data_IF_532940730025
#
_entry.id   IF_532940730025
#
_cell.length_a   1.000
_cell.length_b   1.000
_cell.length_c   1.000
_cell.angle_alpha   90.00
_cell.angle_beta   90.00
_cell.angle_gamma   90.00
#
_symmetry.space_group_name_H-M   'P 1'
#
loop_
_entity.id
_entity.type
_entity.pdbx_description
1 polymer ?
#
# COMPACT_ATOMS: atom_id res chain seq x y z
N UNK A 1 9.53 -3.21 5.22
CA UNK A 1 8.77 -2.02 6.01
C UNK A 1 9.25 -1.21 7.15
N UNK A 2 9.52 -2.30 8.33
CA UNK A 2 10.09 -1.88 9.06
C UNK A 2 11.60 -1.43 9.25
N UNK A 3 11.98 -0.28 8.44
CA UNK A 3 13.46 0.04 7.72
C UNK A 3 13.63 1.69 8.75
N UNK A 4 15.14 1.62 8.69
CA UNK A 4 15.39 3.10 8.94
C UNK A 4 14.99 4.14 8.75
N UNK A 5 14.28 4.37 7.13
CA UNK A 5 13.05 5.32 7.05
C UNK A 5 11.78 5.78 7.64
N UNK A 6 11.47 4.43 7.98
CA UNK A 6 10.15 4.34 8.80
C UNK A 6 10.40 4.62 10.29
N UNK A 7 11.72 4.04 11.19
CA UNK A 7 11.91 4.93 11.87
C UNK A 7 12.07 6.12 12.38
N UNK A 8 12.49 6.66 11.21
CA UNK A 8 13.36 8.20 11.46
C UNK A 8 11.61 8.99 11.63
N UNK A 9 11.06 8.44 10.27
CA UNK A 9 9.19 9.10 9.87
C UNK A 9 8.53 8.96 10.97
N UNK A 10 8.57 7.57 11.94
CA UNK A 10 7.48 7.61 13.06
C UNK A 10 8.30 8.60 14.59
N UNK A 11 9.69 8.72 14.69
CA UNK A 11 9.97 9.73 15.11
C UNK A 11 9.99 10.89 15.13
N UNK A 12 9.91 11.24 13.66
CA UNK A 12 9.30 12.61 13.38
C UNK A 12 8.02 13.37 13.62
N UNK A 13 7.18 12.09 13.15
CA UNK A 13 5.61 12.36 13.76
C UNK A 13 5.21 12.29 15.06
N UNK A 14 6.34 11.38 16.15
CA UNK A 14 6.00 10.97 17.25
C UNK A 14 6.10 12.39 18.35
N UNK A 15 6.50 13.33 17.64
CA UNK A 15 6.87 14.62 18.26
C UNK A 15 5.65 15.73 17.76
N UNK A 16 4.96 15.27 16.49
CA UNK A 16 4.00 16.64 15.87
C UNK A 16 2.59 16.01 15.98
N UNK A 17 1.99 14.73 15.98
CA UNK A 17 0.83 14.11 16.38
C UNK A 17 0.53 13.87 17.73
N UNK A 18 -0.68 13.86 17.42
CA UNK A 18 -1.49 13.32 19.30
C UNK A 18 -1.38 11.98 19.58
N UNK A 19 -1.80 11.88 20.36
CA UNK A 19 -1.37 10.49 21.54
C UNK A 19 -2.07 9.24 21.00
N UNK A 20 -3.15 9.44 19.86
CA UNK A 20 -4.19 8.51 19.45
C UNK A 20 -3.32 8.15 18.23
N UNK A 21 -2.78 9.19 17.41
CA UNK A 21 -1.98 8.91 16.08
C UNK A 21 -0.91 8.34 16.36
N UNK A 22 -0.19 8.70 17.32
CA UNK A 22 1.39 8.30 17.55
C UNK A 22 1.32 6.45 18.39
N UNK A 23 0.37 6.76 19.06
CA UNK A 23 -0.40 5.15 19.38
C UNK A 23 -0.26 3.82 18.11
N UNK A 24 -1.11 4.77 17.14
CA UNK A 24 -1.66 3.91 15.78
C UNK A 24 -0.42 3.73 15.39
N UNK A 25 0.62 4.59 14.77
CA UNK A 25 2.28 4.15 14.58
C UNK A 25 2.62 3.59 15.22
N UNK A 26 2.76 3.49 16.72
CA UNK A 26 3.55 2.24 17.35
C UNK A 26 2.52 1.08 17.41
N UNK A 27 1.86 0.96 17.22
CA UNK A 27 0.74 -0.29 16.77
C UNK A 27 1.59 -0.93 15.40
N UNK A 28 1.06 -0.23 14.83
CA UNK A 28 1.64 -0.63 12.93
C UNK A 28 3.94 -1.06 12.81
N UNK A 29 4.39 -0.63 13.59
CA UNK A 29 5.67 -0.50 13.97
C UNK A 29 5.91 -2.06 14.17
N UNK A 30 5.00 -2.22 15.51
CA UNK A 30 4.81 -3.45 16.24
C UNK A 30 4.52 -4.40 15.24
N UNK A 31 3.72 -4.29 14.67
CA UNK A 31 3.13 -5.31 13.41
C UNK A 31 4.18 -5.52 12.55
N UNK A 32 4.92 -4.54 11.77
CA UNK A 32 6.24 -4.74 11.13
C UNK A 32 7.41 -5.66 12.08
N UNK A 33 7.54 -5.28 13.04
CA UNK A 33 8.86 -6.06 13.80
C UNK A 33 8.25 -6.97 13.92
N UNK A 34 7.05 -7.75 13.83
CA UNK A 34 6.94 -9.04 14.54
C UNK A 34 6.91 -9.98 12.84
N UNK A 35 6.18 -9.27 11.79
CA UNK A 35 7.14 -9.83 10.21
C UNK A 35 8.70 -9.87 9.59
N UNK A 36 9.22 -8.92 10.37
CA UNK A 36 11.11 -8.96 10.68
C UNK A 36 11.53 -10.02 11.38
N UNK A 37 10.76 -10.20 12.37
CA UNK A 37 11.25 -11.61 13.28
C UNK A 37 11.03 -12.86 13.38
N UNK A 38 9.69 -13.18 12.51
CA UNK A 38 8.86 -13.93 11.90
C UNK A 38 9.41 -14.47 10.34
N UNK A 39 10.02 -13.97 9.46
CA UNK A 39 10.72 -14.15 8.38
C UNK A 39 12.09 -13.16 8.44
N UNK A 40 12.85 -13.71 8.31
CA UNK A 40 14.39 -13.11 8.15
C UNK A 40 14.82 -13.49 6.56
N UNK A 41 14.65 -14.09 6.10
CA UNK A 41 15.06 -14.74 4.54
C UNK A 41 14.01 -14.03 3.66
N UNK A 42 12.98 -13.52 3.97
CA UNK A 42 11.48 -13.32 2.97
C UNK A 42 11.90 -11.93 2.09
N UNK A 43 12.19 -10.93 3.09
CA UNK A 43 13.01 -9.89 2.16
C UNK A 43 13.73 -9.98 0.87
N UNK A 44 14.09 -11.08 0.34
CA UNK A 44 15.24 -11.53 -0.56
C UNK A 44 14.47 -11.55 -1.79
N UNK A 45 15.23 -10.22 -2.52
CA UNK A 45 14.71 -10.81 -4.65
C UNK A 45 15.92 -12.15 -4.41
N UNK A 46 16.82 -12.48 -3.61
CA UNK A 46 17.61 -13.65 -4.44
C UNK A 46 16.85 -14.92 -5.01
N UNK A 47 16.61 -15.20 -6.06
CA UNK A 47 16.15 -16.10 -7.21
C UNK A 47 14.89 -15.38 -7.93
N UNK A 48 14.33 -14.20 -7.53
CA UNK A 48 13.50 -13.55 -9.21
C UNK A 48 14.11 -13.59 -9.66
N UNK A 49 13.73 -14.00 -10.87
CA UNK A 49 14.45 -13.66 -12.37
C UNK A 49 13.57 -12.05 -12.93
N UNK A 50 14.27 -11.15 -13.03
CA UNK A 50 13.26 -10.15 -13.42
C UNK A 50 13.62 -10.44 -15.18
N UNK A 51 12.40 -10.22 -15.58
CA UNK A 51 12.54 -10.06 -17.03
C UNK A 51 13.45 -9.36 -18.01
N UNK A 52 13.90 -9.62 -19.24
CA UNK A 52 15.17 -8.93 -19.95
C UNK A 52 14.95 -7.33 -20.15
N UNK A 53 15.03 -6.26 -20.06
CA UNK A 53 15.07 -4.97 -20.28
C UNK A 53 14.16 -4.65 -21.23
N UNK A 54 13.74 -4.81 -22.24
CA UNK A 54 13.28 -4.77 -23.70
C UNK A 54 11.92 -5.76 -23.34
N UNK A 55 11.92 -6.44 -22.80
CA UNK A 55 11.07 -7.21 -21.79
C UNK A 55 9.78 -6.71 -21.23
N UNK A 56 10.41 -6.04 -19.94
CA UNK A 56 10.13 -5.10 -19.30
C UNK A 56 9.55 -3.67 -19.97
N UNK A 57 10.13 -3.58 -20.85
CA UNK A 57 9.43 -1.90 -22.13
C UNK A 57 8.00 -2.18 -22.40
N UNK A 58 8.20 -3.73 -23.12
CA UNK A 58 7.10 -3.63 -24.17
C UNK A 58 5.68 -4.41 -22.79
N UNK A 59 6.19 -4.97 -21.78
CA UNK A 59 5.10 -4.72 -21.02
C UNK A 59 4.59 -3.92 -20.21
N UNK A 60 5.28 -2.71 -19.54
CA UNK A 60 5.24 -1.23 -19.28
C UNK A 60 4.32 -0.32 -20.67
N UNK A 61 4.74 -0.67 -21.64
CA UNK A 61 4.10 -0.04 -22.57
C UNK A 61 2.40 -0.70 -22.96
N UNK A 62 2.23 -1.93 -22.50
CA UNK A 62 1.03 -2.70 -22.76
C UNK A 62 0.38 -2.82 -21.44
N UNK A 63 0.67 -1.61 -20.84
CA UNK A 63 0.12 -1.84 -18.88
C UNK A 63 0.15 -3.01 -18.23
N UNK A 64 1.00 -3.95 -18.76
CA UNK A 64 0.96 -4.92 -18.26
C UNK A 64 1.51 -5.09 -16.95
N UNK A 65 1.26 -5.49 -15.83
CA UNK A 65 2.06 -6.13 -14.43
C UNK A 65 3.13 -6.99 -14.64
N UNK A 66 4.62 -6.40 -14.28
CA UNK A 66 5.20 -7.57 -14.44
C UNK A 66 5.32 -9.13 -14.29
N UNK A 67 4.42 -9.04 -12.98
CA UNK A 67 4.47 -10.08 -12.05
C UNK A 67 3.56 -11.06 -12.85
N UNK A 68 2.46 -10.38 -13.96
CA UNK A 68 1.55 -11.42 -14.48
C UNK A 68 2.02 -11.98 -15.53
N UNK A 69 3.68 -11.88 -15.90
CA UNK A 69 4.87 -12.15 -16.93
C UNK A 69 5.73 -13.26 -16.32
N UNK A 70 5.92 -12.72 -15.62
CA UNK A 70 6.76 -13.43 -14.54
C UNK A 70 6.47 -13.32 -12.93
N UNK A 71 5.66 -14.44 -12.33
CA UNK A 71 5.40 -14.49 -11.11
C UNK A 71 6.32 -14.52 -10.10
N UNK A 72 5.93 -14.10 -8.98
CA UNK A 72 6.96 -14.47 -8.20
C UNK A 72 6.68 -15.91 -7.06
N UNK A 73 7.48 -16.43 -6.72
CA UNK A 73 7.55 -17.69 -5.98
C UNK A 73 7.20 -17.47 -4.68
N UNK A 74 5.88 -17.84 -4.01
CA UNK A 74 5.63 -17.52 -2.99
C UNK A 74 5.86 -18.82 -2.12
N UNK A 75 6.14 -18.57 -0.69
CA UNK A 75 6.54 -19.63 0.56
C UNK A 75 5.36 -19.41 0.57
N UNK A 76 4.77 -20.98 0.83
CA UNK A 76 3.02 -20.65 1.35
C UNK A 76 3.43 -20.75 2.89
N UNK A 77 4.65 -21.39 3.54
CA UNK A 77 4.44 -21.79 4.97
C UNK A 77 5.24 -20.26 5.92
N UNK A 78 6.20 -19.90 4.68
CA UNK A 78 6.65 -18.25 5.49
C UNK A 78 5.27 -17.32 5.41
N UNK A 79 4.94 -17.48 4.72
CA UNK A 79 3.72 -17.05 4.66
C UNK A 79 2.58 -16.78 5.62
N UNK A 80 2.31 -18.46 5.68
CA UNK A 80 0.93 -18.69 7.36
C UNK A 80 2.02 -18.10 8.49
N UNK A 81 3.64 -18.40 8.60
CA UNK A 81 4.16 -17.86 9.91
C UNK A 81 4.40 -16.39 10.02
N UNK A 82 3.86 -15.65 8.66
CA UNK A 82 4.08 -14.28 8.87
C UNK A 82 2.68 -14.01 9.32
N UNK A 83 1.54 -14.24 8.81
CA UNK A 83 0.26 -13.91 8.85
C UNK A 83 0.01 -14.11 10.30
N UNK A 84 0.18 -15.25 10.69
CA UNK A 84 0.32 -16.07 12.36
C UNK A 84 1.21 -14.76 13.61
N UNK A 85 2.12 -14.42 12.60
CA UNK A 85 2.82 -13.89 13.85
C UNK A 85 2.30 -11.84 13.59
N UNK A 86 1.47 -11.79 12.84
CA UNK A 86 0.80 -10.18 13.20
C UNK A 86 -0.55 -10.80 13.73
N UNK A 87 -1.30 -11.47 13.36
CA UNK A 87 -2.40 -12.03 14.13
C UNK A 87 -1.89 -11.69 15.80
N UNK A 88 -1.27 -12.85 15.89
CA UNK A 88 -0.85 -12.65 17.23
C UNK A 88 -0.52 -11.60 18.18
N UNK A 89 0.17 -10.53 17.23
CA UNK A 89 0.42 -9.18 17.54
C UNK A 89 -0.27 -7.89 18.03
N UNK A 90 -1.40 -8.27 16.99
CA UNK A 90 -2.23 -7.24 16.91
C UNK A 90 -3.24 -7.62 18.17
N UNK A 91 -3.18 -9.07 18.65
CA UNK A 91 -4.15 -9.79 19.64
C UNK A 91 -3.49 -9.05 20.90
N UNK A 92 -2.56 -9.07 21.01
CA UNK A 92 -1.26 -8.61 21.97
C UNK A 92 -1.66 -7.18 22.53
N UNK A 93 -1.64 -6.69 21.32
CA UNK A 93 -1.92 -4.90 21.62
C UNK A 93 -3.34 -4.28 21.60
N UNK A 94 -4.43 -5.67 21.88
CA UNK A 94 -5.47 -5.77 22.22
C UNK A 94 -6.72 -4.47 21.05
N UNK A 95 -6.04 -4.85 19.55
CA UNK A 95 -6.58 -4.66 17.99
C UNK A 95 -7.52 -4.86 18.20
N UNK A 96 -8.37 -5.78 18.78
CA UNK A 96 -9.50 -6.08 18.38
C UNK A 96 -9.90 -6.63 19.94
N UNK A 97 -11.84 -6.75 19.14
CA UNK A 97 -12.55 -7.26 20.67
C UNK A 97 -12.26 -8.60 20.99
N UNK A 98 -12.39 -9.34 22.31
CA UNK A 98 -12.50 -10.39 22.27
C UNK A 98 -12.70 -12.04 21.25
N UNK A 99 -13.94 -11.42 20.57
CA UNK A 99 -14.45 -12.31 20.11
C UNK A 99 -13.72 -12.26 18.01
N UNK A 100 -13.28 -11.74 17.65
CA UNK A 100 -12.44 -11.37 16.67
C UNK A 100 -10.80 -11.89 16.64
N UNK A 101 -10.65 -11.95 18.16
CA UNK A 101 -9.17 -12.23 18.85
C UNK A 101 -9.36 -13.36 18.52
N UNK A 102 -10.29 -14.47 19.22
CA UNK A 102 -10.73 -15.54 19.04
C UNK A 102 -10.74 -16.41 17.64
N UNK A 103 -11.61 -16.08 17.03
CA UNK A 103 -11.54 -16.00 15.63
C UNK A 103 -11.23 -16.09 15.03
N UNK A 104 -9.70 -15.23 15.05
CA UNK A 104 -8.50 -15.20 13.93
C UNK A 104 -7.16 -15.98 14.95
N UNK A 105 -7.16 -15.69 16.35
CA UNK A 105 -6.02 -17.08 16.74
C UNK A 105 -6.45 -18.34 16.14
N UNK A 106 -7.64 -18.75 16.52
CA UNK A 106 -7.99 -19.94 15.91
C UNK A 106 -8.09 -20.78 15.06
N UNK A 107 -7.81 -19.98 14.58
CA UNK A 107 -7.71 -20.76 12.88
C UNK A 107 -6.17 -20.94 12.73
N UNK A 108 -6.11 -22.37 12.20
CA UNK A 108 -4.56 -23.14 11.26
C UNK A 108 -4.46 -21.94 9.93
N UNK A 109 -3.58 -21.37 10.07
CA UNK A 109 -3.36 -20.24 8.53
C UNK A 109 -2.62 -21.40 7.87
N UNK A 110 -1.76 -22.21 8.49
CA UNK A 110 -1.31 -23.42 7.53
C UNK A 110 -1.84 -24.02 6.82
N UNK A 111 -3.16 -24.55 7.35
CA UNK A 111 -4.12 -25.15 6.65
C UNK A 111 -5.01 -24.41 5.53
N UNK A 112 -4.89 -23.21 5.90
CA UNK A 112 -6.11 -22.17 4.77
C UNK A 112 -4.73 -21.62 3.74
N UNK A 113 -3.80 -21.17 4.52
CA UNK A 113 -2.95 -21.06 2.61
C UNK A 113 -2.87 -22.66 2.31
N UNK A 114 -2.30 -23.21 2.60
CA UNK A 114 -2.17 -24.61 1.98
C UNK A 114 -3.66 -25.14 1.32
N UNK A 115 -4.89 -24.41 1.19
CA UNK A 115 -5.84 -24.85 0.46
C UNK A 115 -5.99 -23.78 -0.66
N UNK A 116 -5.40 -22.57 -0.43
CA UNK A 116 -5.63 -21.63 -1.27
C UNK A 116 -4.61 -21.67 -2.38
N UNK A 117 -5.16 -20.72 -3.41
CA UNK A 117 -4.09 -20.60 -4.70
C UNK A 117 -3.03 -19.85 -4.66
N UNK A 118 -1.64 -20.15 -3.53
CA UNK A 118 -0.33 -19.61 -3.54
C UNK A 118 0.13 -19.20 -4.70
N UNK A 119 0.36 -19.90 -5.61
CA UNK A 119 0.68 -19.51 -7.00
C UNK A 119 -0.20 -17.79 -7.55
N UNK A 120 -1.35 -17.80 -7.20
CA UNK A 120 -2.11 -16.45 -7.81
C UNK A 120 -1.77 -15.24 -6.82
N UNK A 121 -1.02 -16.03 -5.85
CA UNK A 121 -0.87 -14.65 -4.94
C UNK A 121 0.90 -14.05 -5.26
N UNK A 122 1.83 -14.83 -6.04
CA UNK A 122 3.06 -14.15 -6.50
C UNK A 122 2.48 -13.33 -7.90
N UNK A 123 1.47 -14.00 -8.88
CA UNK A 123 1.56 -13.53 -10.14
C UNK A 123 0.30 -12.54 -9.82
N UNK A 124 -0.95 -12.03 -9.18
CA UNK A 124 -1.66 -11.38 -9.48
C UNK A 124 -2.18 -11.06 -7.53
N UNK A 125 -1.24 -10.64 -6.91
CA UNK A 125 -1.54 -10.42 -5.36
C UNK A 125 -3.06 -10.26 -5.04
N UNK A 126 -3.34 -8.83 -5.39
CA UNK A 126 -4.89 -8.39 -5.55
C UNK A 126 -5.98 -9.53 -6.08
N UNK A 127 -5.88 -10.25 -6.89
CA UNK A 127 -7.32 -11.28 -6.92
C UNK A 127 -7.00 -12.50 -6.01
N UNK A 128 -5.26 -12.86 -5.56
CA UNK A 128 -5.71 -13.98 -4.63
C UNK A 128 -6.07 -13.18 -3.50
N UNK A 129 -5.80 -11.93 -2.54
CA UNK A 129 -6.67 -11.46 -1.67
C UNK A 129 -7.98 -11.87 -1.70
N UNK A 130 -8.96 -11.38 -2.42
CA UNK A 130 -10.16 -10.91 -2.89
C UNK A 130 -10.57 -13.09 -2.79
N UNK A 131 -9.92 -13.62 -3.88
CA UNK A 131 -10.28 -15.13 -3.46
C UNK A 131 -9.99 -15.27 -1.98
N UNK A 132 -8.71 -14.87 -1.32
CA UNK A 132 -8.48 -15.70 -0.12
C UNK A 132 -9.83 -14.97 1.23
N UNK A 133 -10.01 -14.30 0.83
CA UNK A 133 -11.03 -13.29 1.75
C UNK A 133 -12.94 -14.04 1.58
N UNK A 134 -13.19 -14.56 0.26
CA UNK A 134 -14.15 -15.48 0.12
C UNK A 134 -13.73 -17.11 0.39
N UNK A 135 -12.90 -17.58 0.42
CA UNK A 135 -12.60 -18.67 1.02
C UNK A 135 -12.39 -18.70 2.82
N UNK A 136 -12.21 -17.65 3.24
CA UNK A 136 -12.45 -18.12 4.60
C UNK A 136 -13.55 -17.73 5.10
N UNK A 137 -14.88 -16.78 4.17
CA UNK A 137 -15.92 -17.04 4.30
C UNK A 137 -17.13 -18.13 4.25
N UNK A 138 -16.53 -19.04 3.33
CA UNK A 138 -16.97 -20.28 2.76
C UNK A 138 -16.57 -21.31 4.22
N UNK A 139 -15.53 -20.86 4.47
CA UNK A 139 -14.67 -21.44 5.93
C UNK A 139 -15.21 -21.38 7.23
N UNK A 140 -16.50 -20.45 7.01
CA UNK A 140 -17.54 -20.45 7.94
C UNK A 140 -16.87 -18.73 8.97
N UNK A 141 -15.75 -17.80 8.54
CA UNK A 141 -15.43 -16.56 8.80
C UNK A 141 -16.69 -15.80 8.71
N UNK A 142 -17.32 -15.00 9.59
CA UNK A 142 -18.07 -13.42 8.88
C UNK A 142 -16.95 -12.79 8.23
N UNK A 143 -18.23 -11.83 7.09
CA UNK A 143 -17.58 -10.68 6.08
C UNK A 143 -15.89 -10.32 6.78
N UNK A 144 -16.30 -9.92 8.35
CA UNK A 144 -15.64 -8.82 8.60
C UNK A 144 -14.41 -9.23 8.74
N UNK A 145 -14.67 -10.74 9.61
CA UNK A 145 -13.56 -11.78 10.04
C UNK A 145 -12.36 -12.27 8.86
N UNK A 146 -13.40 -12.52 7.51
CA UNK A 146 -12.54 -12.78 6.24
C UNK A 146 -11.42 -11.18 6.17
N UNK A 147 -12.32 -10.10 5.81
CA UNK A 147 -11.56 -8.99 5.39
C UNK A 147 -10.66 -8.60 6.39
N UNK A 148 -10.53 -9.09 7.87
CA UNK A 148 -9.17 -9.14 8.81
C UNK A 148 -8.78 -9.82 8.26
N UNK A 149 -8.37 -11.33 8.21
CA UNK A 149 -7.58 -12.31 7.61
C UNK A 149 -7.10 -11.87 6.74
N UNK A 150 -8.00 -10.87 6.01
CA UNK A 150 -7.30 -10.48 4.07
C UNK A 150 -6.14 -9.56 4.33
N UNK A 151 -6.51 -8.28 5.20
CA UNK A 151 -5.70 -7.92 5.68
C UNK A 151 -4.36 -8.14 5.98
N UNK A 152 -4.09 -9.31 6.87
CA UNK A 152 -3.07 -9.87 7.80
C UNK A 152 -2.36 -11.07 6.40
N UNK A 153 -3.01 -11.30 5.57
CA UNK A 153 -2.37 -11.88 4.66
C UNK A 153 -1.77 -10.98 3.67
N UNK A 154 -2.29 -9.69 3.08
CA UNK A 154 -1.72 -9.04 2.59
C UNK A 154 -0.38 -8.05 3.30
N UNK A 155 -0.67 -7.74 4.53
CA UNK A 155 0.56 -7.39 5.16
C UNK A 155 1.62 -8.30 5.25
N UNK A 156 1.38 -9.58 4.95
CA UNK A 156 2.59 -10.85 5.21
C UNK A 156 3.14 -11.31 3.79
N UNK A 157 2.09 -11.42 2.57
CA UNK A 157 2.58 -11.48 1.62
C UNK A 157 3.30 -10.25 1.45
N UNK A 158 3.24 -8.97 1.32
CA UNK A 158 4.01 -7.92 1.25
C UNK A 158 5.11 -7.97 1.21
N UNK A 159 5.87 -8.73 2.14
CA UNK A 159 7.54 -9.08 2.82
C UNK A 159 7.87 -10.25 1.16
N UNK A 160 7.47 -10.99 1.04
CA UNK A 160 7.86 -11.76 -0.04
C UNK A 160 7.82 -10.84 -1.28
N UNK A 161 7.11 -10.02 -1.37
CA UNK A 161 6.89 -9.45 -2.70
C UNK A 161 7.86 -8.26 -2.81
N UNK A 162 8.40 -7.60 -1.96
CA UNK A 162 9.04 -6.26 -1.81
C UNK A 162 10.34 -6.29 -2.25
N UNK A 163 11.01 -7.58 -2.08
CA UNK A 163 12.64 -7.59 -2.61
C UNK A 163 11.82 -7.55 -4.37
N UNK A 164 11.34 -8.56 -4.64
CA UNK A 164 11.11 -8.58 -6.22
C UNK A 164 10.65 -7.11 -6.67
N UNK A 165 10.01 -6.52 -6.46
CA UNK A 165 9.17 -5.40 -6.86
C UNK A 165 10.23 -4.43 -6.92
N UNK A 166 11.29 -4.44 -5.78
CA UNK A 166 12.50 -3.81 -6.06
C UNK A 166 13.19 -4.16 -7.15
N UNK A 167 13.26 -5.17 -7.17
CA UNK A 167 14.11 -5.64 -8.53
C UNK A 167 13.32 -5.61 -9.94
N UNK A 168 12.06 -5.47 -9.85
CA UNK A 168 11.68 -4.36 -11.22
C UNK A 168 11.63 -3.21 -11.24
N UNK A 169 11.18 -2.41 -10.41
CA UNK A 169 11.75 -1.13 -10.25
C UNK A 169 13.06 -0.59 -10.63
N UNK A 170 13.90 -1.15 -10.21
CA UNK A 170 15.93 -1.12 -10.93
C UNK A 170 15.65 -1.34 -12.26
N UNK A 171 14.99 -2.41 -12.73
CA UNK A 171 15.05 -2.81 -14.05
C UNK A 171 14.08 -1.86 -14.54
N UNK A 172 13.07 -1.30 -14.65
CA UNK A 172 12.52 -0.60 -14.75
C UNK A 172 13.31 1.06 -15.52
N UNK A 173 13.93 1.34 -14.19
CA UNK A 173 14.70 2.46 -14.18
C UNK A 173 15.80 2.36 -15.38
N UNK A 174 16.72 1.03 -15.82
CA UNK A 174 17.32 0.49 -16.17
C UNK A 174 16.58 0.87 -17.95
N UNK A 175 15.59 0.11 -18.31
CA UNK A 175 14.54 0.18 -19.15
C UNK A 175 14.54 2.05 -19.51
N UNK A 176 14.63 2.29 -19.37
CA UNK A 176 14.52 4.24 -19.18
C UNK A 176 12.66 3.94 -19.42
N UNK A 177 12.34 3.07 -18.93
CA UNK A 177 10.60 3.16 -18.27
C UNK A 177 10.61 4.38 -17.14
N UNK A 178 10.41 5.48 -17.55
CA UNK A 178 10.17 7.04 -16.58
C UNK A 178 9.31 7.25 -16.94
N UNK A 179 8.63 7.41 -18.15
CA UNK A 179 6.76 8.06 -17.81
C UNK A 179 6.00 6.67 -18.23
N UNK A 180 5.08 6.62 -17.43
CA UNK A 180 4.37 5.25 -17.59
C UNK A 180 2.63 5.84 -16.88
N UNK A 181 1.79 5.77 -18.02
CA UNK A 181 0.71 6.39 -18.29
C UNK A 181 -0.34 4.93 -17.09
N UNK A 182 0.55 4.15 -17.02
CA UNK A 182 -0.02 3.38 -15.82
C UNK A 182 -0.85 3.41 -14.57
N UNK A 183 -1.70 3.27 -14.68
CA UNK A 183 -2.83 3.29 -13.82
C UNK A 183 -2.75 2.22 -12.62
N UNK A 184 -2.01 1.41 -12.94
CA UNK A 184 -1.98 0.62 -11.44
C UNK A 184 -0.49 0.21 -11.29
N UNK A 185 -0.21 -0.73 -10.21
CA UNK A 185 1.17 -0.49 -9.96
C UNK A 185 2.09 -1.71 -11.46
N UNK A 186 3.20 -0.96 -11.56
CA UNK A 186 3.84 -2.20 -12.40
C UNK A 186 4.49 -3.22 -12.48
N UNK A 187 4.85 -3.49 -11.27
CA UNK A 187 5.58 -4.87 -10.69
C UNK A 187 3.65 -5.55 -10.64
N UNK A 188 3.28 -5.13 -9.90
CA UNK A 188 1.54 -6.33 -8.88
C UNK A 188 0.20 -6.08 -9.50
N UNK A 189 0.45 -4.74 -10.55
CA UNK A 189 -1.03 -4.50 -10.92
C UNK A 189 -2.11 -4.20 -9.32
N UNK A 190 -1.39 -3.93 -8.22
CA UNK A 190 -2.47 -3.31 -7.57
C UNK A 190 -2.58 -1.83 -7.84
N UNK A 191 -3.67 -1.35 -6.88
CA UNK A 191 -4.26 0.11 -7.18
C UNK A 191 -3.18 0.83 -6.17
N UNK A 192 -2.99 2.32 -6.38
CA UNK A 192 -1.84 3.07 -5.61
C UNK A 192 -2.73 3.45 -4.58
N UNK A 193 -1.66 2.99 -3.37
CA UNK A 193 -2.94 3.58 -1.66
C UNK A 193 -2.40 5.08 -1.83
N UNK A 194 -1.55 5.48 -2.02
CA UNK A 194 -1.19 6.91 -1.60
C UNK A 194 -0.24 7.55 -3.14
N UNK A 195 -0.60 9.00 -2.96
CA UNK A 195 0.56 9.88 -3.80
C UNK A 195 1.80 10.43 -2.66
N UNK A 196 2.49 11.10 -3.55
CA UNK A 196 3.71 11.80 -3.40
C UNK A 196 3.90 13.19 -4.12
N UNK A 197 3.72 14.50 -3.42
CA UNK A 197 3.27 15.19 -4.86
C UNK A 197 4.83 16.64 -4.14
N UNK A 198 5.84 16.74 -5.15
CA UNK A 198 6.32 17.73 -5.11
C UNK A 198 7.82 17.58 -4.54
N UNK A 199 8.74 16.09 -4.89
CA UNK A 199 10.32 15.97 -4.98
C UNK A 199 10.48 14.93 -6.13
N UNK A 200 11.12 15.63 -6.49
CA UNK A 200 12.48 15.31 -8.02
C UNK A 200 13.25 16.24 -8.73
N UNK A 201 14.28 16.57 -8.33
CA UNK A 201 15.42 17.13 -9.33
C UNK A 201 15.40 18.09 -10.29
N UNK A 202 14.53 18.79 -10.48
CA UNK A 202 14.40 20.42 -11.20
C UNK A 202 13.28 20.63 -10.67
N UNK A 203 13.85 22.12 -10.26
CA UNK A 203 12.95 23.12 -9.03
C UNK A 203 11.82 23.53 -9.78
N UNK A 204 10.63 22.91 -10.39
CA UNK A 204 9.72 23.22 -10.44
C UNK A 204 7.99 22.48 -9.95
N UNK A 205 8.47 22.01 -9.05
CA UNK A 205 7.21 21.10 -7.92
C UNK A 205 6.38 20.11 -8.47
N UNK A 206 6.74 20.16 -10.25
CA UNK A 206 5.62 18.96 -11.09
C UNK A 206 5.76 17.47 -10.99
N UNK A 207 6.22 16.84 -10.28
CA UNK A 207 6.01 15.57 -9.66
C UNK A 207 5.48 14.87 -8.64
N UNK A 208 4.69 14.10 -9.70
CA UNK A 208 3.84 12.88 -8.82
C UNK A 208 3.90 11.84 -8.56
N UNK A 209 4.10 10.92 -7.41
CA UNK A 209 4.38 9.89 -7.42
C UNK A 209 3.60 8.82 -6.79
N UNK A 210 3.01 7.95 -7.17
CA UNK A 210 1.99 6.62 -6.54
C UNK A 210 3.02 5.40 -5.82
N UNK A 211 1.82 5.12 -5.12
CA UNK A 211 2.91 4.00 -4.51
C UNK A 211 1.92 2.86 -4.20
N UNK A 212 2.40 2.13 -4.28
CA UNK A 212 1.78 0.53 -3.97
C UNK A 212 1.84 -0.17 -2.35
N UNK A 213 0.60 -0.16 -1.62
CA UNK A 213 0.79 -0.71 -0.33
C UNK A 213 1.10 -2.22 -0.37
N UNK A 214 0.72 -3.07 -1.64
CA UNK A 214 1.10 -4.50 -1.43
C UNK A 214 2.38 -4.64 -1.67
N UNK A 215 3.15 -4.01 -2.58
CA UNK A 215 4.54 -4.79 -3.07
C UNK A 215 5.39 -3.59 -2.73
N UNK A 216 5.05 -2.64 -2.29
CA UNK A 216 5.84 -1.07 -1.86
C UNK A 216 6.57 -0.20 -3.10
N UNK A 217 5.71 -0.55 -4.48
CA UNK A 217 6.83 -0.69 -5.59
C UNK A 217 6.51 1.12 -5.59
N UNK A 218 7.09 2.39 -5.75
CA UNK A 218 7.01 3.71 -6.11
C UNK A 218 6.90 3.57 -7.91
N UNK A 219 5.88 4.50 -8.42
CA UNK A 219 5.99 4.92 -9.77
C UNK A 219 5.73 6.53 -10.00
N UNK A 220 6.05 7.08 -11.42
CA UNK A 220 6.19 8.20 -11.49
C UNK A 220 4.62 8.06 -12.40
N UNK A 221 4.13 8.93 -12.04
CA UNK A 221 2.88 9.52 -12.47
C UNK A 221 2.17 11.00 -12.99
N UNK A 222 1.34 11.53 -14.02
CA UNK A 222 0.63 12.50 -14.23
C UNK A 222 0.04 12.98 -13.18
N UNK A 223 0.83 14.34 -12.75
CA UNK A 223 -0.03 15.36 -12.16
C UNK A 223 -1.50 15.51 -11.90
N UNK A 224 -1.69 15.92 -12.84
CA UNK A 224 -2.62 16.33 -13.45
C UNK A 224 -3.33 15.47 -13.94
N UNK A 225 -3.72 14.30 -13.13
CA UNK A 225 -4.47 12.79 -13.31
C UNK A 225 -5.37 11.75 -12.47
N UNK A 226 -5.86 11.83 -12.62
CA UNK A 226 -7.15 11.01 -11.87
C UNK A 226 -6.13 9.36 -11.57
N UNK A 227 -5.82 8.68 -10.78
CA UNK A 227 -5.34 7.50 -10.67
C UNK A 227 -6.04 6.60 -10.31
N UNK A 228 -7.97 6.77 -10.65
CA UNK A 228 -8.40 5.77 -10.38
C UNK A 228 -9.25 5.18 -12.18
N UNK A 229 -9.79 6.57 -12.50
CA UNK A 229 -9.88 6.54 -13.99
C UNK A 229 -9.31 7.01 -15.04
N UNK A 230 -8.29 7.96 -14.78
CA UNK A 230 -7.53 8.03 -15.63
C UNK A 230 -7.94 9.65 -16.43
N UNK A 231 -9.00 10.19 -15.89
CA UNK A 231 -9.56 11.54 -16.44
C UNK A 231 -8.09 12.46 -16.14
N UNK A 232 -8.07 13.87 -17.13
CA UNK A 232 -6.90 15.00 -17.02
C UNK A 232 -7.38 15.85 -16.92
N UNK A 233 -9.21 15.95 -17.21
CA UNK A 233 -9.73 17.17 -16.83
C UNK A 233 -9.60 17.79 -15.27
N UNK A 234 -8.72 19.00 -15.45
CA UNK A 234 -8.43 19.56 -14.16
C UNK A 234 -9.82 19.94 -13.48
N UNK A 235 -10.92 20.13 -14.03
CA UNK A 235 -12.47 20.77 -13.46
C UNK A 235 -12.83 20.04 -12.71
N UNK A 236 -12.50 18.50 -13.18
CA UNK A 236 -13.10 17.89 -12.26
C UNK A 236 -12.20 16.96 -10.83
N UNK A 237 -10.85 17.85 -10.86
CA UNK A 237 -9.98 17.04 -9.84
C UNK A 237 -9.45 18.15 -8.77
N UNK A 238 -9.88 17.87 -7.75
CA UNK A 238 -10.30 18.44 -6.35
C UNK A 238 -8.74 18.42 -5.45
N UNK A 239 -8.10 19.18 -4.58
CA UNK A 239 -7.68 18.53 -3.43
C UNK A 239 -8.22 19.47 -2.33
N UNK A 240 -8.24 18.97 -0.97
CA UNK A 240 -8.72 19.35 0.27
C UNK A 240 -7.66 18.80 1.01
N UNK A 241 -7.53 19.63 2.14
CA UNK A 241 -6.49 19.41 3.36
C UNK A 241 -7.69 19.82 4.42
N UNK A 242 -6.68 18.92 5.47
CA UNK A 242 -7.39 19.39 7.05
C UNK A 242 -6.95 20.42 7.45
N UNK A 243 -7.50 21.25 8.61
CA UNK A 243 -6.77 22.58 9.02
C UNK A 243 -5.79 21.67 10.17
N UNK A 244 -4.49 22.19 10.53
CA UNK A 244 -3.60 21.77 11.19
C UNK A 244 -2.73 20.80 10.52
N UNK A 245 -3.41 20.47 9.19
CA UNK A 245 -2.46 19.25 8.33
C UNK A 245 -2.02 19.67 6.98
N UNK A 246 -1.25 20.48 6.86
CA UNK A 246 -0.59 21.27 5.48
C UNK A 246 -0.18 20.02 4.51
N UNK A 247 0.74 19.33 5.08
CA UNK A 247 1.86 18.35 4.86
C UNK A 247 0.41 17.49 3.81
N UNK A 248 -0.76 16.84 4.18
CA UNK A 248 -1.16 15.96 3.41
C UNK A 248 -2.90 16.15 3.23
N UNK A 249 -3.23 16.05 1.65
CA UNK A 249 -4.68 16.48 1.30
C UNK A 249 -5.20 15.33 0.74
N UNK A 250 -6.50 15.17 0.67
CA UNK A 250 -7.31 14.48 -0.05
C UNK A 250 -7.36 14.68 -1.68
N UNK A 251 -7.18 14.52 -2.74
CA UNK A 251 -7.26 14.37 -4.06
C UNK A 251 -8.60 13.68 -4.44
N UNK A 252 -9.93 14.64 -5.09
CA UNK A 252 -11.35 13.96 -5.61
C UNK A 252 -11.21 14.37 -6.91
N UNK A 253 -12.25 13.40 -6.78
CA UNK A 253 -12.47 13.15 -8.79
C UNK A 253 -13.90 13.28 -8.85
N UNK A 254 -14.63 14.12 -9.48
CA UNK A 254 -15.84 14.48 -9.71
C UNK A 254 -16.66 13.36 -10.68
N UNK A 255 -15.64 12.84 -11.63
CA UNK A 255 -16.07 11.59 -12.76
C UNK A 255 -15.71 10.34 -12.34
N UNK A 256 -15.18 10.19 -11.11
CA UNK A 256 -15.56 8.55 -10.75
C UNK A 256 -15.73 8.19 -9.52
N UNK A 257 -16.17 9.50 -8.46
CA UNK A 257 -16.37 9.62 -7.47
C UNK A 257 -15.31 9.23 -6.20
N UNK A 258 -14.19 8.37 -6.60
CA UNK A 258 -12.63 8.58 -6.06
C UNK A 258 -12.03 9.31 -5.35
N UNK A 259 -11.30 9.15 -4.53
CA UNK A 259 -10.58 9.70 -3.57
C UNK A 259 -9.10 9.38 -3.91
N UNK A 260 -8.22 9.82 -3.55
CA UNK A 260 -6.91 9.16 -3.12
C UNK A 260 -5.89 10.02 -2.10
N UNK A 261 -5.18 9.88 -1.07
CA UNK A 261 -4.31 10.62 -0.11
C UNK A 261 -3.31 11.19 -0.79
N UNK A 262 -3.22 12.23 -0.54
CA UNK A 262 -1.52 12.65 -1.17
C UNK A 262 -0.68 13.04 0.14
N UNK A 263 0.47 12.93 0.21
CA UNK A 263 1.71 13.53 0.92
C UNK A 263 2.12 14.80 -0.02
N UNK A 264 1.92 15.65 0.14
CA UNK A 264 2.76 17.02 -0.46
C UNK A 264 4.15 17.20 0.27
N UNK A 265 5.45 17.43 -0.66
CA UNK A 265 6.39 18.15 -0.36
C UNK A 265 6.74 19.09 -0.42
N UNK A 266 6.70 20.33 0.67
CA UNK A 266 6.84 21.24 0.26
C UNK A 266 8.42 22.06 -0.33
N UNK A 267 8.16 23.36 -0.36
CA UNK A 267 10.21 23.99 -0.88
C UNK A 267 10.72 23.41 0.65
N UNK A 268 11.65 23.68 1.20
CA UNK A 268 12.24 23.34 2.01
C UNK A 268 11.77 22.03 3.20
N UNK A 269 10.94 21.03 2.92
CA UNK A 269 10.51 20.44 3.94
C UNK A 269 11.50 19.29 3.73
N UNK A 270 11.91 18.67 5.12
CA UNK A 270 13.06 18.15 5.25
C UNK A 270 12.37 16.91 6.03
N UNK A 271 10.93 16.93 6.29
CA UNK A 271 10.66 15.29 7.21
C UNK A 271 10.92 14.46 6.50
N UNK A 272 11.22 13.14 7.16
CA UNK A 272 11.49 11.80 6.84
C UNK A 272 10.90 11.37 6.16
N UNK A 273 10.73 10.46 5.00
CA UNK A 273 9.67 9.76 4.76
C UNK A 273 9.63 8.69 4.33
N UNK A 274 8.46 7.59 4.87
CA UNK A 274 8.86 6.58 4.68
C UNK A 274 6.89 6.13 3.96
N UNK A 275 6.95 5.96 2.65
CA UNK A 275 5.59 5.60 2.43
C UNK A 275 4.69 4.67 3.17
N UNK A 276 4.78 4.09 3.96
CA UNK A 276 4.51 2.81 5.12
C UNK A 276 4.24 3.31 6.48
N UNK A 277 4.86 4.92 6.72
CA UNK A 277 4.08 5.67 8.20
C UNK A 277 3.33 6.23 7.33
N UNK A 278 3.65 6.84 6.33
CA UNK A 278 2.36 8.06 5.72
C UNK A 278 1.50 7.69 5.51
N UNK A 279 1.30 6.33 4.99
CA UNK A 279 0.13 5.24 4.91
C UNK A 279 -0.52 5.18 6.15
N UNK A 280 -0.05 5.28 7.07
CA UNK A 280 -1.00 5.03 8.65
C UNK A 280 -0.93 6.34 9.41
N UNK A 281 -0.44 7.28 8.92
CA UNK A 281 -0.84 9.17 9.42
C UNK A 281 -1.79 9.10 8.93
N UNK A 282 -1.95 8.71 7.40
CA UNK A 282 -2.67 9.29 6.68
C UNK A 282 -4.58 8.62 6.74
N UNK A 283 -4.10 7.51 7.23
CA UNK A 283 -5.88 6.95 7.76
C UNK A 283 -6.74 7.73 8.19
N UNK A 284 -6.65 8.77 8.65
CA UNK A 284 -7.49 9.90 9.05
C UNK A 284 -8.40 9.90 7.85
N UNK A 285 -7.52 10.84 6.46
CA UNK A 285 -7.86 11.19 5.90
C UNK A 285 -9.49 10.26 4.67
N UNK A 286 -8.75 9.11 5.08
CA UNK A 286 -9.91 8.02 4.34
C UNK A 286 -10.98 8.33 5.20
N UNK A 287 -11.25 8.59 7.09
CA UNK A 287 -12.57 8.71 7.29
C UNK A 287 -13.31 9.84 6.89
N UNK A 288 -12.13 11.05 6.92
CA UNK A 288 -13.15 11.85 6.47
C UNK A 288 -13.61 12.07 4.91
N UNK A 289 -12.62 11.16 4.12
CA UNK A 289 -13.16 11.23 2.43
C UNK A 289 -14.59 10.13 2.49
N UNK A 290 -14.76 9.38 3.63
CA UNK A 290 -15.81 8.21 3.81
C UNK A 290 -16.82 8.84 4.62
N UNK A 291 -16.52 10.11 5.28
CA UNK A 291 -18.09 10.71 6.07
C UNK A 291 -19.04 11.21 4.48
N UNK A 292 -20.32 10.83 4.89
CA UNK A 292 -21.23 11.43 3.31
C UNK A 292 -21.55 12.94 3.65
N UNK A 293 -21.34 13.57 4.81
CA UNK A 293 -21.29 15.33 4.83
C UNK A 293 -20.01 15.80 3.99
N UNK A 294 -18.97 14.93 3.70
CA UNK A 294 -17.77 15.31 2.74
C UNK A 294 -18.33 15.07 1.27
N UNK A 295 -18.39 13.91 1.42
CA UNK A 295 -18.82 13.59 -0.24
C UNK A 295 -20.19 13.57 -0.59
N UNK A 296 -21.01 14.46 0.18
CA UNK A 296 -22.54 14.64 -0.81
C UNK A 296 -22.05 16.61 0.05
N UNK A 297 -21.15 17.11 0.27
CA UNK A 297 -20.93 18.33 0.65
C UNK A 297 -19.85 19.28 -0.10
N UNK A 298 -20.52 20.44 -0.47
CA UNK A 298 -19.32 21.57 -0.91
C UNK A 298 -18.31 21.70 0.18
N UNK A 299 -17.55 20.56 0.25
CA UNK A 299 -16.21 21.10 0.85
C UNK A 299 -15.76 22.52 0.44
N UNK A 300 -15.49 23.58 1.14
CA UNK A 300 -15.07 24.82 0.80
C UNK A 300 -13.66 24.07 -0.37
N UNK A 301 -13.83 24.21 -1.67
CA UNK A 301 -12.75 24.54 -3.04
C UNK A 301 -11.68 25.65 -2.34
N UNK A 302 -10.51 25.13 -2.15
CA UNK A 302 -9.73 25.98 -1.80
C UNK A 302 -9.26 25.77 -2.89
N UNK A 303 -9.07 27.05 -4.02
CA UNK A 303 -8.50 27.25 -5.30
C UNK A 303 -9.53 28.89 -6.19
N UNK A 304 -9.01 30.32 -5.26
CA UNK A 304 -8.92 30.75 -5.60
C UNK A 304 -8.16 31.85 -4.96
#
# INVERSE_FOLDING_TARGET
MNNKAAKLAAEHYGKTLDEVEVSRIDFFMSLWAALDGADAAGQTAAGYEVPPAERVAALSEAEIPVFSNAPVKIDAEALARGMSAVIARAAELGGFDAEMAAALTGVNWDDAIAASDVALAGKKPMEYLAAFAEQLVDGGMTELQAQMGQLFASLALRWQLEGPAEAVARARKKAKVFYDHQMHCPACGGDAALARVGEGGSGDGRNKTLWCAQCGTSWEFDRIRCPRCGTRNQGNLHYFNIEGDEGHRIGTCDECGSYIRARFAGEGDNAPYSPEVEDVVMARLDAVAMDPSFAGGSAKRTGE
#
